data_IF_475452834247
#
_entry.id   IF_475452834247
#
_cell.length_a   1.000
_cell.length_b   1.000
_cell.length_c   1.000
_cell.angle_alpha   90.00
_cell.angle_beta   90.00
_cell.angle_gamma   90.00
#
_symmetry.space_group_name_H-M   'P 1'
#
loop_
_entity.id
_entity.type
_entity.pdbx_description
1 polymer ?
#
# COMPACT_ATOMS: atom_id res chain seq x y z
N UNK A 1 18.01 -18.83 -8.02
CA UNK A 1 16.62 -18.77 -8.06
C UNK A 1 17.15 -18.64 -6.43
N UNK A 2 17.59 -19.33 -5.42
CA UNK A 2 17.49 -19.45 -3.94
C UNK A 2 18.20 -17.66 -3.29
N UNK A 3 18.54 -17.23 -4.09
CA UNK A 3 19.39 -16.06 -4.05
C UNK A 3 18.74 -14.91 -4.01
N UNK A 4 17.67 -15.05 -5.18
CA UNK A 4 16.64 -14.20 -5.42
C UNK A 4 15.70 -13.82 -4.11
N UNK A 5 15.36 -15.21 -3.36
CA UNK A 5 14.38 -15.27 -2.00
C UNK A 5 15.00 -14.81 -1.46
N UNK A 6 16.37 -14.99 -0.97
CA UNK A 6 16.82 -14.79 0.36
C UNK A 6 16.72 -12.92 0.46
N UNK A 7 17.17 -12.35 -0.72
CA UNK A 7 17.38 -11.19 -1.32
C UNK A 7 16.00 -10.56 -0.97
N UNK A 8 14.88 -10.80 -1.23
CA UNK A 8 13.19 -10.75 -1.17
C UNK A 8 12.93 -10.57 0.37
N UNK A 9 13.34 -11.42 1.08
CA UNK A 9 13.20 -11.69 2.54
C UNK A 9 14.29 -10.82 3.23
N UNK A 10 15.07 -10.80 3.10
CA UNK A 10 15.80 -9.84 3.78
C UNK A 10 15.46 -7.96 3.53
N UNK A 11 15.16 -7.86 2.09
CA UNK A 11 15.21 -6.36 2.05
C UNK A 11 13.48 -6.17 2.96
N UNK A 12 12.34 -7.11 3.18
CA UNK A 12 11.35 -7.22 3.84
C UNK A 12 11.62 -6.70 5.24
N UNK A 13 12.44 -7.39 5.71
CA UNK A 13 12.60 -7.38 7.13
C UNK A 13 13.43 -5.96 7.29
N UNK A 14 14.42 -5.83 6.06
CA UNK A 14 15.23 -4.27 6.28
C UNK A 14 14.57 -3.65 6.48
N UNK A 15 13.08 -3.18 5.59
CA UNK A 15 12.14 -2.55 5.79
C UNK A 15 11.12 -2.34 6.60
N UNK A 16 10.89 -3.46 7.82
CA UNK A 16 10.30 -3.32 8.87
C UNK A 16 11.25 -2.72 10.09
N UNK A 17 12.99 -3.32 9.66
CA UNK A 17 13.18 -2.58 10.83
C UNK A 17 13.68 -1.03 10.55
N UNK A 18 13.95 -0.61 9.42
CA UNK A 18 13.98 0.83 8.84
C UNK A 18 12.81 1.61 9.63
N UNK A 19 11.76 1.42 9.41
CA UNK A 19 10.92 1.68 9.72
C UNK A 19 10.04 2.17 11.15
N UNK A 20 10.37 1.18 12.22
CA UNK A 20 10.97 1.15 13.37
C UNK A 20 11.51 2.14 13.64
N UNK A 21 12.94 1.98 12.96
CA UNK A 21 13.81 3.16 13.31
C UNK A 21 13.78 4.32 13.08
N UNK A 22 13.11 4.85 11.89
CA UNK A 22 12.87 6.09 11.46
C UNK A 22 11.45 6.71 12.09
N UNK A 23 10.61 6.15 12.72
CA UNK A 23 9.57 6.30 13.56
C UNK A 23 10.43 6.46 15.51
N UNK A 24 10.95 5.89 15.77
CA UNK A 24 11.51 6.02 17.16
C UNK A 24 12.52 7.57 17.49
N UNK A 25 13.78 6.91 16.25
CA UNK A 25 14.78 8.24 16.55
C UNK A 25 14.36 9.75 16.11
N UNK A 26 14.15 10.40 17.04
CA UNK A 26 14.17 11.81 17.20
C UNK A 26 15.27 13.17 16.70
N UNK A 27 16.13 12.59 15.71
CA UNK A 27 17.57 12.99 15.82
C UNK A 27 17.10 13.66 14.03
N UNK A 28 17.21 15.32 13.64
CA UNK A 28 17.46 15.70 12.54
C UNK A 28 18.70 15.16 11.67
N UNK A 29 20.16 14.78 12.10
CA UNK A 29 21.10 14.43 11.48
C UNK A 29 20.70 12.77 11.31
N UNK A 30 20.19 11.79 12.02
CA UNK A 30 19.94 10.09 11.79
C UNK A 30 19.45 10.22 10.42
N UNK A 31 18.45 11.57 10.52
CA UNK A 31 17.06 11.26 9.02
C UNK A 31 17.79 12.11 8.21
N UNK A 32 18.48 12.72 8.01
CA UNK A 32 19.40 13.43 7.49
C UNK A 32 20.04 12.61 6.31
N UNK A 33 20.85 11.40 7.09
CA UNK A 33 22.00 10.67 6.90
C UNK A 33 21.56 9.49 6.34
N UNK A 34 19.90 8.81 6.27
CA UNK A 34 19.43 8.32 5.69
C UNK A 34 19.41 8.28 4.19
N UNK A 35 18.86 9.90 3.56
CA UNK A 35 19.20 9.97 2.12
C UNK A 35 20.14 9.40 1.28
N UNK A 36 21.33 9.82 1.73
CA UNK A 36 22.34 9.60 0.80
C UNK A 36 22.34 7.72 0.55
N UNK A 37 21.91 7.26 2.27
CA UNK A 37 21.49 5.69 2.02
C UNK A 37 20.33 5.41 1.04
N UNK A 38 19.10 5.91 0.66
CA UNK A 38 18.08 5.61 -0.35
C UNK A 38 18.32 6.08 -1.67
N UNK A 39 19.52 6.83 -1.60
CA UNK A 39 20.04 7.04 -3.15
C UNK A 39 20.69 5.81 -3.96
N UNK A 40 21.66 5.79 -2.77
CA UNK A 40 22.44 4.49 -3.20
C UNK A 40 21.94 2.98 -3.41
N UNK A 41 20.51 2.58 -2.43
CA UNK A 41 20.16 1.70 -2.63
C UNK A 41 18.76 1.66 -3.87
N UNK A 42 18.44 3.13 -4.18
CA UNK A 42 17.45 3.22 -5.27
C UNK A 42 17.87 2.73 -6.32
N UNK A 43 19.30 3.64 -6.81
CA UNK A 43 20.51 3.35 -8.07
C UNK A 43 19.27 3.57 -9.32
N UNK A 44 19.01 3.35 -10.12
CA UNK A 44 18.37 4.17 -11.42
C UNK A 44 16.85 4.34 -11.32
N UNK A 45 16.36 3.64 -10.42
CA UNK A 45 15.00 4.06 -10.04
C UNK A 45 14.55 5.33 -8.93
N UNK A 46 15.61 6.10 -8.70
CA UNK A 46 15.61 7.13 -7.63
C UNK A 46 14.65 8.35 -8.06
N UNK A 47 15.04 8.80 -9.08
CA UNK A 47 13.93 10.02 -9.80
C UNK A 47 12.46 9.72 -9.80
N UNK A 48 12.13 8.62 -10.09
CA UNK A 48 10.59 8.29 -10.32
C UNK A 48 10.27 8.03 -9.03
N UNK A 49 10.74 7.42 -8.16
CA UNK A 49 10.74 7.58 -6.54
C UNK A 49 10.35 8.61 -6.05
N UNK A 50 11.58 9.05 -6.17
CA UNK A 50 11.32 10.39 -5.22
C UNK A 50 10.20 11.71 -5.81
N UNK A 51 10.25 11.56 -7.77
CA UNK A 51 8.81 12.26 -7.97
C UNK A 51 7.31 11.72 -7.50
N UNK A 52 7.55 10.71 -7.27
CA UNK A 52 5.91 9.92 -6.83
C UNK A 52 6.52 10.22 -5.50
N UNK A 53 7.35 10.42 -4.65
CA UNK A 53 7.13 10.24 -2.95
C UNK A 53 6.74 12.10 -2.96
N UNK A 54 7.30 13.07 -3.18
CA UNK A 54 7.15 14.44 -3.42
C UNK A 54 5.65 14.43 -3.53
N UNK A 55 5.04 13.99 -4.84
CA UNK A 55 3.22 14.71 -5.31
C UNK A 55 2.68 13.93 -4.10
N UNK A 56 2.74 12.42 -3.69
CA UNK A 56 2.17 12.24 -2.45
C UNK A 56 1.77 13.14 -1.81
N UNK A 57 3.30 13.92 -1.30
CA UNK A 57 3.55 14.02 0.32
C UNK A 57 3.18 16.17 0.01
N UNK A 58 2.78 16.15 -1.05
CA UNK A 58 3.03 17.87 -0.95
C UNK A 58 1.34 18.46 -0.35
N UNK A 59 0.50 18.07 -0.22
CA UNK A 59 -0.71 17.93 0.57
C UNK A 59 -1.02 17.88 1.47
N UNK A 60 -0.25 16.61 2.13
CA UNK A 60 -0.28 16.46 3.41
C UNK A 60 0.89 17.24 4.60
N UNK A 61 1.94 17.11 3.74
CA UNK A 61 2.87 18.25 4.01
C UNK A 61 2.98 19.53 4.53
N UNK A 62 1.71 20.04 3.24
CA UNK A 62 1.22 21.72 3.90
C UNK A 62 1.00 21.89 4.92
N UNK A 63 -0.35 20.76 4.81
CA UNK A 63 -1.36 20.95 6.35
C UNK A 63 -0.97 20.54 7.13
N UNK A 64 0.09 19.41 7.04
CA UNK A 64 0.53 19.70 9.03
C UNK A 64 1.19 20.90 9.12
N UNK A 65 1.96 21.03 8.51
CA UNK A 65 3.50 22.35 8.20
C UNK A 65 2.32 23.53 8.81
N UNK A 66 1.22 24.17 8.01
CA UNK A 66 0.66 25.30 8.44
C UNK A 66 -0.41 24.75 9.58
N UNK A 67 -0.88 23.90 10.23
CA UNK A 67 -1.50 23.68 11.05
C UNK A 67 -0.40 23.88 12.54
N UNK A 68 0.28 23.01 12.11
CA UNK A 68 1.79 23.65 13.67
C UNK A 68 2.91 25.19 13.48
N UNK A 69 2.62 25.77 12.80
CA UNK A 69 3.15 26.76 12.59
C UNK A 69 1.86 27.88 13.20
N UNK A 70 0.51 27.77 12.74
CA UNK A 70 -0.44 28.50 13.40
C UNK A 70 -0.17 28.34 15.35
N UNK A 71 -0.16 26.58 15.70
CA UNK A 71 -0.46 26.29 16.75
C UNK A 71 1.05 26.76 18.00
N UNK A 72 1.97 27.01 17.02
CA UNK A 72 3.64 27.15 17.65
C UNK A 72 3.43 28.92 18.03
N UNK A 73 2.95 29.86 17.02
CA UNK A 73 3.32 30.86 17.35
C UNK A 73 1.92 31.29 17.96
N UNK A 74 0.89 30.71 18.25
CA UNK A 74 -0.26 30.35 19.43
C UNK A 74 0.34 30.94 20.79
N UNK A 75 1.63 29.75 21.01
CA UNK A 75 2.15 29.54 22.04
C UNK A 75 3.30 29.35 22.67
N UNK A 76 3.66 30.48 21.46
CA UNK A 76 5.33 31.08 21.59
C UNK A 76 6.47 30.18 21.78
N UNK A 77 6.53 28.76 21.07
CA UNK A 77 7.03 27.92 21.11
C UNK A 77 8.43 28.00 20.11
N UNK A 78 9.61 27.11 19.64
CA UNK A 78 9.88 27.09 18.20
C UNK A 78 9.67 26.42 17.13
N UNK A 79 8.93 26.48 16.28
CA UNK A 79 8.90 26.14 15.14
C UNK A 79 9.79 24.99 14.33
N UNK A 80 10.51 25.61 13.84
CA UNK A 80 11.72 24.99 12.69
C UNK A 80 11.87 23.76 12.88
N UNK A 81 12.96 23.58 14.15
CA UNK A 81 13.07 22.08 14.54
C UNK A 81 12.28 21.10 14.22
N UNK A 82 11.05 21.39 14.94
CA UNK A 82 9.84 20.07 14.68
C UNK A 82 9.24 20.19 13.43
N UNK A 83 9.11 21.02 12.52
CA UNK A 83 8.71 20.93 10.91
C UNK A 83 9.78 20.53 10.45
N UNK A 84 11.00 20.68 10.02
CA UNK A 84 12.44 20.19 9.49
C UNK A 84 11.89 18.52 9.82
N UNK A 85 12.03 18.11 11.50
CA UNK A 85 12.06 16.49 11.92
C UNK A 85 10.92 16.21 11.25
N UNK A 86 9.41 16.42 11.48
CA UNK A 86 8.35 15.46 10.90
C UNK A 86 8.11 15.69 9.45
N UNK A 87 8.67 16.79 8.52
CA UNK A 87 9.24 16.55 7.33
C UNK A 87 9.99 15.56 6.68
N UNK A 88 10.98 15.50 7.08
CA UNK A 88 11.92 14.47 7.15
C UNK A 88 11.62 12.62 7.01
N UNK A 89 11.05 13.04 8.50
CA UNK A 89 10.75 11.59 8.70
C UNK A 89 9.43 10.90 8.11
N UNK A 90 8.58 12.04 7.56
CA UNK A 90 7.36 11.23 6.72
C UNK A 90 8.44 11.66 5.21
N UNK A 91 9.14 12.05 5.05
CA UNK A 91 9.65 12.03 3.41
C UNK A 91 10.42 10.02 3.48
N UNK A 92 10.95 10.06 4.97
CA UNK A 92 12.05 8.60 4.94
C UNK A 92 11.23 7.67 4.52
N UNK A 93 9.85 7.87 5.71
CA UNK A 93 9.29 6.48 5.71
C UNK A 93 8.54 6.13 4.56
N UNK A 94 7.63 7.25 3.70
CA UNK A 94 7.34 7.17 2.32
C UNK A 94 8.16 6.94 1.30
N UNK A 95 9.06 7.46 0.87
CA UNK A 95 10.20 7.11 0.26
C UNK A 95 10.90 5.62 0.36
N UNK A 96 10.56 5.17 1.36
CA UNK A 96 11.04 3.54 1.73
C UNK A 96 10.31 3.05 1.42
N UNK A 97 8.82 3.13 1.95
CA UNK A 97 7.40 2.37 0.92
C UNK A 97 7.52 2.19 0.02
N UNK A 98 7.59 3.20 -0.86
CA UNK A 98 7.80 3.22 -2.27
C UNK A 98 9.16 2.69 -2.89
N UNK A 99 10.27 2.48 -2.25
CA UNK A 99 11.53 1.85 -2.69
C UNK A 99 11.18 -0.14 -2.51
N UNK A 100 11.15 -0.60 -1.27
CA UNK A 100 9.86 -1.22 -1.25
C UNK A 100 8.99 -1.96 -2.12
N UNK A 101 8.37 -1.11 -2.37
CA UNK A 101 6.81 -1.34 -3.57
C UNK A 101 7.76 -1.67 -4.88
N UNK A 102 8.83 -1.16 -5.31
CA UNK A 102 9.63 -1.41 -6.76
C UNK A 102 10.24 -2.64 -6.72
N UNK A 103 11.01 -2.80 -5.47
CA UNK A 103 12.08 -3.47 -5.62
C UNK A 103 11.58 -5.18 -4.95
N UNK A 104 10.62 -5.08 -4.17
CA UNK A 104 10.36 -6.89 -3.59
C UNK A 104 9.12 -6.91 -4.45
N UNK A 105 9.32 -8.27 -4.88
CA UNK A 105 8.00 -9.25 -5.35
C UNK A 105 7.65 -9.87 -3.95
N UNK A 106 6.69 -9.29 -3.23
CA UNK A 106 5.68 -9.19 -2.14
C UNK A 106 5.68 -11.36 -2.53
N UNK A 107 5.54 -11.68 -3.44
CA UNK A 107 5.09 -13.56 -3.72
C UNK A 107 6.60 -13.93 -3.18
N UNK A 108 7.14 -13.68 -3.15
CA UNK A 108 8.80 -14.37 -3.24
C UNK A 108 8.91 -13.82 -1.54
N UNK A 109 8.47 -12.57 -0.90
CA UNK A 109 9.01 -12.13 0.09
C UNK A 109 8.39 -13.48 0.96
N UNK A 110 7.05 -13.72 0.96
CA UNK A 110 6.19 -14.20 2.01
C UNK A 110 6.11 -15.95 1.41
N UNK A 111 7.07 -16.11 0.59
CA UNK A 111 7.13 -17.69 0.88
C UNK A 111 7.77 -18.57 1.14
N UNK A 112 8.46 -17.90 3.26
CA UNK A 112 8.52 -18.61 4.07
C UNK A 112 7.52 -19.42 4.87
N UNK A 113 6.48 -19.26 4.79
CA UNK A 113 5.01 -19.41 5.01
C UNK A 113 4.06 -20.02 4.39
N UNK A 114 4.32 -21.40 4.11
CA UNK A 114 3.02 -21.99 2.40
C UNK A 114 1.82 -21.32 3.31
N UNK A 115 1.10 -21.55 4.48
CA UNK A 115 -0.41 -20.66 4.64
C UNK A 115 -0.43 -19.26 4.17
N UNK A 116 0.80 -18.30 4.83
CA UNK A 116 0.53 -16.97 3.65
C UNK A 116 -0.12 -16.68 2.26
N UNK A 117 1.53 -17.60 2.07
CA UNK A 117 1.69 -17.68 0.54
C UNK A 117 0.13 -18.27 0.04
N UNK A 118 0.32 -19.26 0.36
CA UNK A 118 -1.91 -19.73 -0.45
C UNK A 118 -2.11 -18.81 0.02
N UNK A 119 -2.74 -18.09 1.27
CA UNK A 119 -3.69 -17.16 1.26
C UNK A 119 -3.46 -15.92 0.53
N UNK A 120 -2.09 -15.50 -0.03
CA UNK A 120 -1.80 -14.15 -0.61
C UNK A 120 -2.42 -14.65 -2.12
N UNK A 121 -1.67 -16.11 -2.51
CA UNK A 121 -2.22 -16.48 -3.89
C UNK A 121 -3.65 -16.40 -4.70
N UNK A 122 -4.34 -17.02 -3.32
CA UNK A 122 -5.79 -16.95 -3.69
C UNK A 122 -6.23 -15.66 -3.65
N UNK A 123 -6.13 -14.99 -2.89
CA UNK A 123 -6.66 -13.75 -2.91
C UNK A 123 -6.37 -13.00 -4.08
N UNK A 124 -5.36 -12.95 -4.29
CA UNK A 124 -4.85 -12.29 -5.95
C UNK A 124 -5.15 -12.72 -6.77
N UNK A 125 -6.12 -14.14 -6.76
CA UNK A 125 -6.10 -14.81 -7.44
C UNK A 125 -7.85 -14.42 -7.84
N UNK A 126 -8.33 -14.10 -6.61
CA UNK A 126 -9.97 -13.33 -6.37
C UNK A 126 -9.97 -12.05 -7.15
N UNK A 127 -9.23 -11.10 -6.51
CA UNK A 127 -8.77 -9.85 -7.02
C UNK A 127 -8.90 -9.50 -8.60
N UNK A 128 -8.33 -10.22 -9.26
CA UNK A 128 -8.19 -10.45 -10.47
C UNK A 128 -9.54 -10.34 -11.26
N UNK A 129 -9.93 -11.91 -10.64
CA UNK A 129 -11.65 -12.25 -11.14
C UNK A 129 -12.85 -11.34 -10.59
N UNK A 130 -12.52 -10.60 -9.42
CA UNK A 130 -13.43 -9.75 -8.96
C UNK A 130 -13.44 -8.19 -9.83
N UNK A 131 -12.24 -8.17 -10.50
CA UNK A 131 -11.65 -6.33 -11.37
C UNK A 131 -12.39 -7.10 -12.61
N UNK A 132 -12.26 -7.81 -13.30
CA UNK A 132 -12.73 -8.60 -14.29
C UNK A 132 -14.14 -8.24 -14.23
N UNK A 133 -14.70 -8.83 -13.21
CA UNK A 133 -15.86 -8.64 -13.20
C UNK A 133 -16.64 -7.31 -12.96
N UNK A 134 -15.91 -6.47 -12.31
CA UNK A 134 -16.23 -5.61 -12.11
C UNK A 134 -16.38 -4.07 -12.94
N UNK A 135 -15.32 -4.55 -13.86
CA UNK A 135 -14.93 -4.11 -15.44
C UNK A 135 -16.57 -4.04 -16.48
N UNK A 136 -17.06 -5.92 -16.37
CA UNK A 136 -18.11 -6.03 -16.97
C UNK A 136 -19.52 -5.26 -16.39
N UNK A 137 -19.81 -5.53 -14.94
CA UNK A 137 -20.35 -4.69 -14.95
C UNK A 137 -20.68 -2.76 -14.65
N UNK A 138 -19.98 -2.33 -15.01
CA UNK A 138 -19.60 -1.01 -15.56
C UNK A 138 -19.68 -0.74 -17.02
N UNK A 139 -19.12 -1.11 -17.74
CA UNK A 139 -20.26 -1.63 -19.69
C UNK A 139 -21.20 -2.17 -19.51
N UNK A 140 -21.85 -2.95 -18.68
CA UNK A 140 -23.08 -3.11 -18.34
C UNK A 140 -24.28 -1.96 -18.02
N UNK A 141 -23.63 -1.29 -17.02
CA UNK A 141 -24.22 -0.06 -16.43
C UNK A 141 -24.29 1.15 -17.56
N UNK A 142 -23.06 1.14 -18.10
CA UNK A 142 -22.69 2.22 -19.06
C UNK A 142 -23.53 2.15 -20.46
N UNK A 143 -24.14 0.53 -20.91
CA UNK A 143 -24.53 0.88 -22.13
C UNK A 143 -25.94 1.11 -21.51
N UNK A 144 -26.48 0.76 -20.57
CA UNK A 144 -28.14 0.74 -20.14
C UNK A 144 -28.43 2.36 -19.81
N UNK A 145 -27.25 3.20 -19.83
CA UNK A 145 -27.67 4.82 -19.52
C UNK A 145 -26.59 5.42 -20.84
N UNK A 146 -27.77 5.63 -21.55
CA UNK A 146 -27.18 6.53 -22.66
C UNK A 146 -26.59 7.97 -22.48
N UNK A 147 -27.02 8.20 -21.05
CA UNK A 147 -27.09 9.69 -20.62
C UNK A 147 -26.03 9.62 -19.27
N UNK A 148 -25.50 10.72 -18.77
CA UNK A 148 -24.81 10.53 -17.80
C UNK A 148 -26.18 10.33 -16.57
N UNK A 149 -25.67 9.43 -15.75
CA UNK A 149 -26.47 8.72 -14.56
C UNK A 149 -26.57 9.50 -13.64
N UNK A 150 -27.40 9.41 -13.33
CA UNK A 150 -28.03 10.64 -11.96
C UNK A 150 -27.31 9.72 -10.38
N UNK A 151 -26.99 10.58 -9.28
CA UNK A 151 -26.18 10.41 -7.71
C UNK A 151 -27.00 9.22 -7.64
N UNK A 152 -28.50 9.15 -7.73
CA UNK A 152 -29.18 8.38 -6.97
C UNK A 152 -28.98 6.79 -7.65
N UNK A 153 -29.30 6.47 -9.20
CA UNK A 153 -28.62 5.79 -9.58
C UNK A 153 -27.18 4.84 -9.76
N UNK A 154 -26.37 6.21 -9.35
CA UNK A 154 -24.90 5.75 -9.24
C UNK A 154 -25.30 5.03 -7.79
N UNK A 155 -25.65 5.83 -6.85
CA UNK A 155 -25.65 4.68 -5.44
C UNK A 155 -25.98 3.13 -5.29
N UNK A 156 -27.39 3.43 -5.97
CA UNK A 156 -28.24 2.17 -6.62
C UNK A 156 -27.28 1.09 -7.07
N UNK A 157 -26.54 1.25 -8.21
CA UNK A 157 -25.56 0.63 -8.60
C UNK A 157 -24.33 0.47 -7.90
N UNK A 158 -23.91 1.05 -7.19
CA UNK A 158 -22.74 0.59 -6.22
C UNK A 158 -22.92 -0.30 -4.95
N UNK A 159 -24.30 -0.02 -4.47
CA UNK A 159 -25.34 -1.30 -3.42
C UNK A 159 -25.46 -2.20 -4.24
N UNK A 160 -25.83 -1.97 -5.17
CA UNK A 160 -26.16 -3.88 -6.06
C UNK A 160 -25.25 -4.51 -6.39
N UNK A 161 -24.36 -3.82 -6.90
CA UNK A 161 -22.75 -4.34 -6.96
C UNK A 161 -21.97 -4.56 -5.67
N UNK A 162 -21.90 -3.90 -5.24
CA UNK A 162 -21.45 -4.36 -3.39
C UNK A 162 -21.75 -5.54 -2.52
N UNK A 163 -23.58 -5.75 -3.00
CA UNK A 163 -23.99 -6.72 -2.56
C UNK A 163 -23.86 -7.78 -3.32
N UNK A 164 -24.00 -7.56 -4.54
CA UNK A 164 -23.91 -9.36 -4.89
C UNK A 164 -21.85 -9.85 -5.23
N UNK A 165 -21.00 -8.86 -5.05
CA UNK A 165 -19.43 -9.53 -4.66
C UNK A 165 -19.52 -9.76 -3.00
N UNK A 166 -20.07 -9.11 -2.31
CA UNK A 166 -20.24 -9.53 -0.98
C UNK A 166 -21.06 -11.09 -0.52
N UNK A 167 -22.19 -10.89 -1.55
CA UNK A 167 -22.96 -12.54 -1.46
C UNK A 167 -21.98 -13.77 -2.23
N UNK A 168 -21.31 -13.20 -3.58
CA UNK A 168 -20.67 -14.30 -4.19
C UNK A 168 -19.82 -14.45 -3.56
N UNK A 169 -18.53 -13.71 -2.76
CA UNK A 169 -17.42 -13.89 -2.11
C UNK A 169 -17.54 -15.00 -0.72
N UNK A 170 -18.90 -14.54 -0.02
CA UNK A 170 -19.14 -15.76 1.08
C UNK A 170 -19.48 -16.93 0.36
N UNK A 171 -19.77 -17.31 -0.63
CA UNK A 171 -20.61 -18.60 -1.58
C UNK A 171 -19.07 -19.13 -1.95
N UNK A 172 -17.86 -18.48 -2.92
CA UNK A 172 -17.51 -18.77 -3.29
C UNK A 172 -16.35 -19.26 -2.26
N UNK A 173 -16.02 -18.72 -0.95
CA UNK A 173 -14.96 -18.89 0.28
C UNK A 173 -15.93 -20.57 0.46
N UNK A 174 -16.93 -20.96 0.55
CA UNK A 174 -17.65 -22.33 0.88
C UNK A 174 -17.12 -22.83 -0.28
N UNK A 175 -17.28 -22.76 -1.73
CA UNK A 175 -16.88 -23.59 -2.38
C UNK A 175 -15.70 -23.95 -3.19
N UNK A 176 -15.04 -23.18 -2.65
CA UNK A 176 -13.09 -23.04 -2.70
C UNK A 176 -12.85 -23.61 -1.64
N UNK A 177 -13.22 -23.84 -0.43
CA UNK A 177 -13.16 -24.89 0.65
C UNK A 177 -13.13 -26.21 0.44
N UNK A 178 -14.52 -26.70 0.05
CA UNK A 178 -15.16 -27.68 -0.45
C UNK A 178 -14.12 -28.15 -1.16
N UNK A 179 -14.36 -27.59 -2.65
CA UNK A 179 -13.09 -27.91 -3.53
C UNK A 179 -11.63 -28.33 -3.37
N UNK A 180 -11.11 -27.99 -2.35
CA UNK A 180 -9.67 -28.18 -1.85
C UNK A 180 -10.06 -29.06 -1.30
N UNK A 181 -10.76 -29.16 0.33
CA UNK A 181 -10.99 -30.71 0.78
C UNK A 181 -11.39 -31.57 -0.23
N UNK A 182 -11.78 -31.62 -0.85
CA UNK A 182 -12.06 -32.87 -1.87
C UNK A 182 -11.19 -33.41 -2.66
N UNK A 183 -9.99 -32.45 -3.16
CA UNK A 183 -8.29 -32.60 -3.68
C UNK A 183 -7.74 -32.74 -2.93
N UNK A 184 -8.16 -33.41 -1.40
CA UNK A 184 -7.35 -33.44 -0.44
C UNK A 184 -6.00 -32.62 -0.06
N UNK A 185 -6.70 -31.39 -0.07
CA UNK A 185 -6.24 -30.29 1.01
C UNK A 185 -6.57 -30.26 2.27
N UNK A 186 -6.35 -30.89 3.28
CA UNK A 186 -6.23 -31.44 4.72
C UNK A 186 -5.67 -30.42 5.06
N UNK A 187 -6.02 -29.62 6.53
CA UNK A 187 -5.00 -28.55 6.74
C UNK A 187 -3.40 -29.29 7.52
N UNK A 188 -2.61 -29.50 6.98
CA UNK A 188 -0.89 -29.49 7.33
C UNK A 188 0.02 -28.03 6.88
#
# INVERSE_FOLDING_TARGET
MEKDLLKNRVLLIFYFVLIIIITSFNNIYFLTALIPLFILISNKDFFKILKKTVFSLIFFNLIVSVSYIIMSVMNNKDWREYIILINLRVFDATFLTFLLASKVNLFRAVSSSKNFSFLLLLSYSQIIMYKRNYENFRYSFHSRNLIRPDKKQMYNFIRSTFIFFFNKSIHNSKEISLAMKSRCFNND
#
